data_IF_368978250774
#
_entry.id   IF_368978250774
#
_cell.length_a   1.000
_cell.length_b   1.000
_cell.length_c   1.000
_cell.angle_alpha   90.00
_cell.angle_beta   90.00
_cell.angle_gamma   90.00
#
_symmetry.space_group_name_H-M   'P 1'
#
loop_
_entity.id
_entity.type
_entity.pdbx_description
1 polymer ?
#
# COMPACT_ATOMS: atom_id res chain seq x y z
N UNK A 1 -48.12 -49.44 25.80
CA UNK A 1 -47.97 -47.78 25.67
C UNK A 1 -46.66 -47.39 25.20
N UNK A 2 -46.38 -46.82 24.34
CA UNK A 2 -45.47 -47.17 23.10
C UNK A 2 -44.77 -45.50 23.70
N UNK A 3 -44.24 -45.20 24.53
CA UNK A 3 -43.76 -43.33 23.88
C UNK A 3 -42.89 -42.98 23.10
N UNK A 4 -43.74 -42.37 21.93
CA UNK A 4 -43.15 -42.09 20.82
C UNK A 4 -42.51 -40.36 21.47
N UNK A 5 -41.39 -40.27 21.13
CA UNK A 5 -40.47 -39.09 21.65
C UNK A 5 -40.85 -37.94 20.43
N UNK A 6 -41.28 -37.23 20.86
CA UNK A 6 -42.15 -35.63 20.31
C UNK A 6 -41.14 -35.42 19.26
N UNK A 7 -41.30 -35.49 17.67
CA UNK A 7 -40.44 -34.85 16.97
C UNK A 7 -40.62 -33.62 16.52
N UNK A 8 -41.56 -33.00 17.34
CA UNK A 8 -41.83 -31.09 17.16
C UNK A 8 -40.67 -30.50 17.45
N UNK A 9 -40.24 -30.87 18.87
CA UNK A 9 -39.15 -30.67 19.68
C UNK A 9 -38.12 -30.29 19.27
N UNK A 10 -37.58 -31.68 18.86
CA UNK A 10 -36.56 -31.58 17.94
C UNK A 10 -36.00 -30.57 16.82
N UNK A 11 -37.01 -30.49 16.24
CA UNK A 11 -37.10 -29.48 14.90
C UNK A 11 -37.52 -28.32 15.27
N UNK A 12 -37.51 -28.19 16.34
CA UNK A 12 -38.11 -26.55 16.94
C UNK A 12 -36.78 -26.02 17.27
N UNK A 13 -35.92 -27.27 18.31
CA UNK A 13 -34.46 -27.07 18.79
C UNK A 13 -33.72 -26.28 17.99
N UNK A 14 -33.30 -27.67 17.06
CA UNK A 14 -32.48 -27.31 15.36
C UNK A 14 -32.66 -25.75 14.97
N UNK A 15 -34.27 -25.55 14.76
CA UNK A 15 -33.75 -24.30 14.15
C UNK A 15 -34.03 -23.15 14.67
N UNK A 16 -34.17 -23.36 16.33
CA UNK A 16 -33.22 -22.36 17.18
C UNK A 16 -31.39 -22.07 17.28
N UNK A 17 -31.32 -23.36 17.32
CA UNK A 17 -29.86 -23.35 17.33
C UNK A 17 -29.16 -22.73 15.78
N UNK A 18 -29.62 -22.67 14.52
CA UNK A 18 -29.50 -22.36 13.70
C UNK A 18 -29.29 -20.80 13.51
N UNK A 19 -30.83 -20.41 13.56
CA UNK A 19 -30.98 -18.89 13.54
C UNK A 19 -29.81 -18.24 14.90
N UNK A 20 -29.00 -18.92 15.85
CA UNK A 20 -27.89 -18.06 16.62
C UNK A 20 -26.88 -18.74 16.41
N UNK A 21 -26.39 -19.63 15.18
CA UNK A 21 -24.62 -19.82 14.90
C UNK A 21 -24.66 -19.13 13.50
N UNK A 22 -25.86 -18.87 13.21
CA UNK A 22 -25.50 -18.17 11.50
C UNK A 22 -25.47 -17.03 11.36
N UNK A 23 -25.22 -15.49 12.64
CA UNK A 23 -25.26 -14.02 12.83
C UNK A 23 -23.99 -14.39 13.75
N UNK A 24 -23.58 -15.23 14.83
CA UNK A 24 -22.63 -15.29 15.25
C UNK A 24 -21.41 -15.66 14.75
N UNK A 25 -21.26 -16.40 13.36
CA UNK A 25 -20.51 -17.00 12.50
C UNK A 25 -20.40 -15.70 11.41
N UNK A 26 -21.41 -15.27 10.75
CA UNK A 26 -21.10 -13.95 9.96
C UNK A 26 -20.24 -12.83 11.17
N UNK A 27 -20.56 -12.45 12.47
CA UNK A 27 -20.10 -11.56 13.36
C UNK A 27 -18.58 -11.91 13.21
N UNK A 28 -18.25 -13.39 13.59
CA UNK A 28 -16.55 -13.47 13.71
C UNK A 28 -16.36 -13.87 12.63
N UNK A 29 -16.65 -14.03 10.99
CA UNK A 29 -15.66 -13.66 10.13
C UNK A 29 -15.64 -11.98 9.78
N UNK A 30 -16.69 -11.39 9.86
CA UNK A 30 -16.88 -9.72 9.87
C UNK A 30 -15.59 -9.28 10.97
N UNK A 31 -14.90 -10.13 11.89
CA UNK A 31 -13.95 -9.53 12.60
C UNK A 31 -12.69 -9.92 12.31
N UNK A 32 -12.58 -10.59 11.30
CA UNK A 32 -11.18 -10.94 10.78
C UNK A 32 -10.45 -9.89 9.85
N UNK A 33 -9.67 -8.91 10.11
CA UNK A 33 -9.39 -7.80 9.29
C UNK A 33 -8.33 -8.22 7.48
N UNK A 34 -9.82 -8.41 6.80
CA UNK A 34 -8.83 -8.73 5.57
C UNK A 34 -8.05 -7.80 5.22
N UNK A 35 -7.24 -6.96 5.82
CA UNK A 35 -5.97 -6.75 5.04
C UNK A 35 -4.76 -7.86 5.18
N UNK A 36 -4.35 -7.95 3.98
CA UNK A 36 -3.34 -8.47 3.11
C UNK A 36 -2.39 -8.56 4.25
N UNK A 37 -1.61 -9.01 5.80
CA UNK A 37 -0.44 -8.48 6.29
C UNK A 37 0.62 -8.92 5.62
N UNK A 38 0.79 -9.63 5.00
CA UNK A 38 1.70 -10.50 4.15
C UNK A 38 2.83 -9.60 4.38
N UNK A 39 3.89 -10.24 4.91
CA UNK A 39 5.56 -9.35 4.51
C UNK A 39 5.54 -9.14 2.53
N UNK A 40 6.27 -8.00 2.40
CA UNK A 40 6.50 -7.74 1.30
C UNK A 40 8.02 -8.16 1.16
N UNK A 41 8.73 -8.61 0.03
CA UNK A 41 9.89 -8.30 -0.58
C UNK A 41 10.12 -7.57 -1.78
N UNK A 42 10.58 -5.96 -1.48
CA UNK A 42 10.54 -5.45 -3.15
C UNK A 42 12.04 -4.48 -2.68
N UNK A 43 12.63 -4.78 -4.37
CA UNK A 43 13.86 -4.28 -4.29
C UNK A 43 14.28 -3.37 -3.25
N UNK A 44 13.57 -1.71 -3.74
CA UNK A 44 13.89 -0.52 -3.70
C UNK A 44 13.40 -0.61 -1.24
N UNK A 45 13.15 -1.66 -1.18
CA UNK A 45 13.16 -1.28 0.43
C UNK A 45 14.15 -1.72 0.99
N UNK A 46 15.27 -2.60 0.59
CA UNK A 46 15.80 -4.09 0.88
C UNK A 46 17.03 -3.59 1.64
N UNK A 47 17.62 -2.16 1.43
CA UNK A 47 18.39 -0.97 1.89
C UNK A 47 17.92 -0.12 2.96
N UNK A 48 16.60 -0.04 2.97
CA UNK A 48 15.92 1.13 3.76
C UNK A 48 16.03 0.93 4.96
N UNK A 49 16.87 2.36 5.54
CA UNK A 49 16.81 2.33 7.35
C UNK A 49 16.04 3.61 7.94
N UNK A 50 14.74 3.21 7.66
CA UNK A 50 13.59 4.23 8.18
C UNK A 50 12.24 3.22 8.56
N UNK A 51 11.51 3.22 9.06
CA UNK A 51 10.56 2.69 9.74
C UNK A 51 8.92 2.64 8.29
N UNK A 52 8.92 3.76 7.92
CA UNK A 52 8.11 3.84 6.79
C UNK A 52 8.36 4.58 5.39
N UNK A 53 7.67 4.00 4.71
CA UNK A 53 8.29 4.42 3.30
C UNK A 53 6.48 4.66 2.33
N UNK A 54 7.17 5.78 1.69
CA UNK A 54 5.40 6.11 0.98
C UNK A 54 6.56 6.12 -0.09
N UNK A 55 5.66 4.91 -1.10
CA UNK A 55 6.19 4.88 -2.75
C UNK A 55 5.28 5.22 -3.74
N UNK A 56 6.16 5.50 -4.71
CA UNK A 56 4.68 6.24 -5.93
C UNK A 56 5.86 5.70 -7.20
N UNK A 57 5.08 4.86 -7.65
CA UNK A 57 5.17 4.28 -9.50
C UNK A 57 4.80 5.27 -10.63
N UNK A 58 5.76 5.39 -11.06
CA UNK A 58 5.66 6.49 -12.49
C UNK A 58 6.42 6.26 -13.41
N UNK A 59 6.95 7.77 -13.91
CA UNK A 59 7.92 8.04 -14.83
C UNK A 59 8.16 9.19 -15.20
N UNK A 60 9.76 9.78 -15.56
CA UNK A 60 10.00 11.13 -15.09
C UNK A 60 9.43 11.63 -16.45
N UNK A 61 9.41 11.20 -17.80
CA UNK A 61 8.37 12.11 -18.68
C UNK A 61 6.64 11.97 -18.75
N UNK A 62 6.02 12.08 -17.44
CA UNK A 62 4.50 11.87 -16.99
C UNK A 62 4.80 13.64 -17.07
N UNK A 63 4.02 14.34 -17.23
CA UNK A 63 3.59 15.75 -17.72
C UNK A 63 2.64 16.21 -16.26
N UNK A 64 2.02 15.30 -15.76
CA UNK A 64 0.40 15.39 -15.39
C UNK A 64 0.15 15.05 -14.24
N UNK A 65 0.04 13.46 -14.02
CA UNK A 65 -0.08 12.56 -12.68
C UNK A 65 1.09 12.54 -11.88
N UNK A 66 2.29 12.52 -12.38
CA UNK A 66 3.82 11.91 -11.80
C UNK A 66 3.94 13.38 -10.59
N UNK A 67 3.66 15.06 -11.22
CA UNK A 67 4.15 16.20 -11.09
C UNK A 67 3.19 16.16 -9.54
N UNK A 68 2.40 15.93 -10.10
CA UNK A 68 0.86 16.24 -9.10
C UNK A 68 0.94 15.34 -7.93
N UNK A 69 1.11 14.22 -7.77
CA UNK A 69 1.35 13.19 -6.84
C UNK A 69 2.45 13.38 -6.34
N UNK A 70 4.18 13.80 -6.71
CA UNK A 70 4.87 13.52 -5.79
C UNK A 70 5.26 15.23 -5.25
N UNK A 71 4.49 15.96 -5.98
CA UNK A 71 4.13 17.77 -5.13
C UNK A 71 3.43 17.26 -3.70
N UNK A 72 2.59 16.36 -4.12
CA UNK A 72 1.32 15.83 -2.82
C UNK A 72 2.34 15.03 -1.77
N UNK A 73 2.96 14.75 -2.29
CA UNK A 73 4.35 13.79 -1.46
C UNK A 73 5.08 14.63 -0.84
N UNK A 74 5.71 15.54 -1.37
CA UNK A 74 6.45 16.52 -0.64
C UNK A 74 5.82 17.69 0.11
N UNK A 75 4.95 18.03 0.06
CA UNK A 75 4.17 18.07 1.46
C UNK A 75 3.62 17.95 2.44
N UNK A 76 3.26 16.48 2.23
CA UNK A 76 3.12 15.33 3.27
C UNK A 76 4.38 15.13 4.43
N UNK A 77 5.61 14.82 3.31
CA UNK A 77 7.05 14.98 3.70
C UNK A 77 7.13 16.09 5.02
N UNK A 78 7.08 16.53 4.14
CA UNK A 78 7.47 17.96 4.82
C UNK A 78 6.77 18.42 6.45
N UNK A 79 5.41 18.44 6.10
CA UNK A 79 4.11 18.58 7.04
C UNK A 79 4.44 17.68 8.38
N UNK A 80 5.10 16.10 8.10
CA UNK A 80 5.08 14.96 8.75
C UNK A 80 6.76 15.32 9.23
N UNK A 81 7.40 15.74 8.89
CA UNK A 81 8.99 15.89 9.94
C UNK A 81 8.99 17.54 10.81
N UNK A 82 7.65 18.00 10.30
CA UNK A 82 7.54 19.53 11.02
C UNK A 82 6.89 18.96 12.67
N UNK A 83 5.81 17.95 12.32
CA UNK A 83 5.22 17.70 13.44
C UNK A 83 6.02 16.73 14.37
N UNK A 84 6.28 15.81 13.68
CA UNK A 84 7.09 14.72 14.40
C UNK A 84 8.51 15.15 15.15
N UNK A 85 9.32 15.42 14.41
CA UNK A 85 10.40 16.36 14.31
C UNK A 85 11.30 14.48 14.21
N UNK A 86 10.60 13.48 13.14
CA UNK A 86 11.20 12.17 12.62
C UNK A 86 11.90 12.39 11.92
N UNK A 87 12.94 11.15 12.00
CA UNK A 87 13.80 10.61 10.39
C UNK A 87 12.92 9.38 10.01
N UNK A 88 11.98 9.09 10.15
CA UNK A 88 12.01 7.77 9.73
C UNK A 88 10.84 7.15 8.84
N UNK A 89 10.66 8.43 8.25
CA UNK A 89 9.78 8.32 6.55
C UNK A 89 10.95 8.63 5.83
N UNK A 90 10.67 7.58 4.61
CA UNK A 90 11.22 8.14 3.06
C UNK A 90 10.21 8.34 2.10
N UNK A 91 10.56 8.65 1.01
CA UNK A 91 9.55 8.91 -0.26
C UNK A 91 10.44 8.45 -1.24
N UNK A 92 9.97 7.55 -1.91
CA UNK A 92 10.38 6.53 -3.27
C UNK A 92 9.82 7.29 -4.44
N UNK A 93 10.49 7.72 -5.49
CA UNK A 93 9.88 7.34 -6.23
C UNK A 93 10.36 5.91 -7.25
N UNK A 94 9.17 5.48 -7.96
CA UNK A 94 9.81 3.42 -8.10
C UNK A 94 9.41 4.32 -9.88
N UNK A 95 10.29 4.27 -10.62
CA UNK A 95 10.43 4.53 -12.14
C UNK A 95 9.79 3.03 -12.60
N UNK A 96 8.91 3.14 -13.23
CA UNK A 96 7.97 2.03 -13.81
C UNK A 96 8.62 1.90 -15.13
N UNK A 97 9.37 2.71 -15.97
CA UNK A 97 9.70 2.60 -17.45
C UNK A 97 11.31 1.90 -17.44
N UNK A 98 11.44 0.75 -17.48
CA UNK A 98 12.56 -0.15 -17.75
C UNK A 98 13.60 0.35 -18.59
N UNK A 99 14.96 0.16 -18.08
CA UNK A 99 16.15 0.54 -18.62
C UNK A 99 16.49 2.41 -18.78
N UNK A 100 15.60 2.69 -17.77
CA UNK A 100 15.94 4.70 -17.65
C UNK A 100 17.30 4.30 -16.86
N UNK A 101 18.28 5.07 -17.00
CA UNK A 101 19.20 5.50 -16.02
C UNK A 101 18.86 5.84 -14.95
N UNK A 102 19.40 5.37 -13.87
CA UNK A 102 19.43 5.56 -12.08
C UNK A 102 19.15 6.72 -11.71
N UNK A 103 20.37 7.33 -12.62
CA UNK A 103 20.85 9.00 -12.43
C UNK A 103 19.17 9.86 -12.94
N UNK A 104 19.10 9.71 -13.99
CA UNK A 104 18.07 10.23 -14.09
C UNK A 104 16.68 10.50 -13.50
N UNK A 105 16.01 9.11 -12.95
CA UNK A 105 15.33 8.62 -11.81
C UNK A 105 15.80 9.84 -10.40
N UNK A 106 16.52 9.72 -10.16
CA UNK A 106 17.38 9.89 -8.94
C UNK A 106 16.88 11.52 -9.03
N UNK A 107 17.21 12.52 -10.13
CA UNK A 107 16.95 13.74 -10.22
C UNK A 107 16.07 13.97 -10.13
N UNK A 108 15.11 13.28 -10.63
CA UNK A 108 13.66 13.50 -11.06
C UNK A 108 12.66 13.37 -9.58
N UNK A 109 13.26 12.61 -8.90
CA UNK A 109 12.91 12.34 -7.83
C UNK A 109 13.34 13.78 -6.56
N UNK A 110 14.32 13.86 -6.68
CA UNK A 110 15.20 15.47 -6.04
C UNK A 110 14.78 16.45 -6.53
N UNK A 111 14.11 16.87 -7.77
CA UNK A 111 13.91 18.16 -8.37
C UNK A 111 12.51 18.01 -7.24
N UNK A 112 11.98 17.35 -6.75
CA UNK A 112 10.80 17.48 -5.55
C UNK A 112 11.23 18.20 -3.94
N UNK A 113 12.24 17.36 -3.82
CA UNK A 113 12.91 17.03 -2.50
C UNK A 113 13.78 16.57 -2.32
N UNK A 114 15.17 17.13 -1.88
CA UNK A 114 16.44 15.91 -2.07
C UNK A 114 16.61 14.94 -1.41
N UNK A 115 15.65 14.82 -0.48
CA UNK A 115 15.70 13.78 0.60
C UNK A 115 14.83 12.70 -0.02
N UNK A 116 14.17 12.64 -1.33
CA UNK A 116 13.26 11.82 -1.93
C UNK A 116 14.72 11.23 -2.69
N UNK A 117 14.27 9.93 -2.63
CA UNK A 117 15.05 8.73 -3.79
C UNK A 117 14.51 8.18 -4.48
N UNK A 118 15.19 8.32 -5.89
CA UNK A 118 14.48 7.64 -7.12
C UNK A 118 15.32 5.89 -7.30
N UNK A 119 14.45 5.40 -7.74
CA UNK A 119 14.76 3.62 -8.03
C UNK A 119 13.82 3.54 -9.49
N UNK A 120 14.91 2.92 -9.99
CA UNK A 120 15.01 2.54 -11.20
C UNK A 120 14.51 0.89 -11.88
N UNK A 121 13.07 0.80 -12.00
CA UNK A 121 13.23 -0.62 -12.27
C UNK A 121 13.92 -1.47 -13.42
N UNK A 122 14.38 -2.52 -13.31
CA UNK A 122 14.85 -3.60 -13.94
C UNK A 122 14.17 -4.70 -14.30
N UNK A 123 14.32 -5.32 -15.66
CA UNK A 123 13.18 -6.39 -16.21
C UNK A 123 13.58 -7.43 -14.84
N UNK A 124 14.51 -7.80 -14.21
CA UNK A 124 14.74 -8.36 -12.91
C UNK A 124 13.66 -8.17 -12.34
N UNK A 125 13.22 -7.06 -12.22
CA UNK A 125 12.05 -6.64 -10.96
C UNK A 125 11.10 -6.94 -11.29
N UNK A 126 10.27 -7.24 -12.28
CA UNK A 126 8.92 -6.43 -13.39
C UNK A 126 7.79 -7.74 -12.51
N UNK A 127 8.28 -8.84 -11.71
CA UNK A 127 7.31 -9.85 -11.33
C UNK A 127 7.26 -9.14 -9.98
N UNK A 128 8.12 -9.39 -8.94
CA UNK A 128 8.02 -8.41 -7.91
C UNK A 128 7.05 -7.46 -7.75
N UNK A 129 7.24 -6.69 -8.55
CA UNK A 129 6.39 -5.52 -8.48
C UNK A 129 5.36 -5.24 -8.96
N UNK A 130 5.04 -6.25 -10.41
CA UNK A 130 4.19 -6.60 -10.87
C UNK A 130 2.90 -7.84 -10.12
N UNK A 131 3.56 -7.95 -9.39
CA UNK A 131 2.34 -9.30 -8.29
C UNK A 131 2.10 -8.16 -7.10
N UNK A 132 3.07 -7.51 -6.14
CA UNK A 132 2.46 -6.84 -5.16
C UNK A 132 2.32 -5.28 -4.99
N UNK A 133 2.54 -4.54 -6.40
CA UNK A 133 2.37 -3.34 -6.34
C UNK A 133 1.11 -2.92 -7.82
N UNK A 134 0.95 -3.93 -8.62
CA UNK A 134 0.33 -4.38 -9.57
C UNK A 134 0.61 -2.91 -10.80
N UNK A 135 1.77 -2.97 -10.76
CA UNK A 135 2.93 -2.01 -11.31
C UNK A 135 2.97 -2.49 -12.91
N UNK A 136 2.38 -2.02 -13.62
CA UNK A 136 2.80 -2.90 -14.99
C UNK A 136 4.19 -1.92 -15.65
N UNK A 137 5.08 -2.53 -15.43
CA UNK A 137 6.24 -2.12 -16.23
C UNK A 137 6.39 -1.77 -17.64
N UNK A 138 6.74 -0.50 -18.02
CA UNK A 138 7.04 -0.46 -19.66
C UNK A 138 8.33 -0.11 -20.34
N UNK A 139 8.25 -1.47 -21.25
CA UNK A 139 9.70 -1.26 -22.63
C UNK A 139 9.45 0.85 -23.13
N UNK A 140 10.35 1.09 -23.24
CA UNK A 140 10.67 2.52 -23.77
C UNK A 140 9.89 2.54 -24.91
N UNK A 141 9.27 1.55 -25.63
CA UNK A 141 8.66 1.64 -26.70
C UNK A 141 6.92 1.81 -26.23
N UNK A 142 6.85 1.80 -25.38
CA UNK A 142 4.79 1.65 -25.01
C UNK A 142 4.68 3.22 -24.80
N UNK A 143 3.49 3.73 -25.16
CA UNK A 143 3.28 4.59 -25.01
C UNK A 143 1.98 4.44 -23.56
N UNK A 144 2.30 4.01 -22.53
CA UNK A 144 1.83 3.57 -21.35
C UNK A 144 1.34 4.77 -20.44
N UNK A 145 -0.88 4.55 -20.46
CA UNK A 145 -1.10 5.14 -20.00
C UNK A 145 -1.61 4.59 -18.52
N UNK A 146 -1.45 3.36 -18.30
CA UNK A 146 -2.30 2.66 -17.19
C UNK A 146 -0.99 2.27 -15.67
N UNK A 147 -1.62 2.82 -15.17
CA UNK A 147 -1.18 3.05 -13.65
C UNK A 147 -0.56 3.80 -12.61
N UNK A 148 0.17 4.66 -13.43
CA UNK A 148 0.81 5.78 -12.71
C UNK A 148 -0.25 6.31 -11.82
N UNK A 149 -0.04 6.70 -10.82
CA UNK A 149 -0.65 7.26 -9.93
C UNK A 149 -1.08 6.87 -8.30
N UNK A 150 -0.46 5.51 -8.00
CA UNK A 150 -1.16 5.00 -6.78
C UNK A 150 0.31 5.57 -6.20
N UNK A 151 -0.10 5.47 -4.50
CA UNK A 151 0.97 5.89 -3.65
C UNK A 151 0.51 4.82 -2.30
N UNK A 152 1.48 4.16 -2.21
CA UNK A 152 1.97 2.98 -1.03
C UNK A 152 2.45 3.15 -0.12
N UNK A 153 2.00 3.09 1.13
CA UNK A 153 2.13 2.91 2.02
C UNK A 153 2.78 1.78 2.97
N UNK A 154 4.01 2.00 3.03
CA UNK A 154 4.91 0.74 3.44
C UNK A 154 5.44 0.72 5.10
N UNK A 155 5.05 0.22 5.78
CA UNK A 155 5.75 -0.08 7.58
C UNK A 155 6.54 -1.34 7.87
N UNK A 156 7.75 -0.88 8.18
CA UNK A 156 8.69 -2.27 8.93
C UNK A 156 8.15 -1.98 9.96
N UNK A 157 7.90 -3.52 10.05
CA UNK A 157 7.58 -4.49 11.64
C UNK A 157 8.63 -5.33 11.92
N UNK A 158 9.23 -5.37 12.94
CA UNK A 158 10.23 -6.77 12.88
C UNK A 158 11.49 -7.11 12.02
N UNK A 159 11.53 -5.84 11.21
CA UNK A 159 12.69 -5.83 9.94
C UNK A 159 11.79 -6.74 8.88
N UNK A 160 10.31 -6.67 8.98
CA UNK A 160 9.54 -7.06 8.16
C UNK A 160 8.77 -6.04 7.11
N UNK A 161 9.28 -5.41 6.23
CA UNK A 161 7.74 -4.73 4.91
C UNK A 161 6.54 -5.57 5.10
N UNK A 162 5.60 -4.23 5.17
CA UNK A 162 4.33 -4.44 4.75
C UNK A 162 3.21 -3.50 4.40
N UNK A 163 2.64 -3.85 3.27
CA UNK A 163 2.29 -2.37 2.73
C UNK A 163 1.09 -2.41 3.27
N UNK A 164 0.99 -1.52 4.21
CA UNK A 164 -0.44 -1.39 4.91
C UNK A 164 -1.41 -0.36 4.35
N UNK A 165 -0.90 0.70 3.36
CA UNK A 165 -2.34 1.11 2.55
C UNK A 165 -1.70 1.57 0.97
N UNK A 166 -2.75 1.63 0.07
CA UNK A 166 -2.78 2.51 -0.73
C UNK A 166 -3.68 3.51 -1.21
N UNK A 167 -3.09 4.35 -2.32
CA UNK A 167 -3.77 5.80 -1.87
C UNK A 167 -3.75 6.55 -3.40
N UNK A 168 -5.15 6.64 -4.11
CA UNK A 168 -5.23 7.14 -5.34
C UNK A 168 -4.14 8.49 -5.41
N UNK A 169 -4.02 8.75 -7.37
CA UNK A 169 -3.10 9.54 -7.24
C UNK A 169 -3.99 11.51 -6.59
N UNK A 170 -5.21 11.35 -6.22
CA UNK A 170 -6.06 12.31 -5.96
C UNK A 170 -6.19 12.74 -4.79
N UNK A 171 -5.76 11.76 -4.23
CA UNK A 171 -5.94 11.59 -2.32
C UNK A 171 -5.37 12.91 -1.98
N UNK A 172 -5.75 13.72 -1.07
CA UNK A 172 -5.42 14.42 -0.27
C UNK A 172 -4.33 14.49 0.81
N UNK A 173 -3.23 15.56 0.59
CA UNK A 173 -2.11 15.47 1.78
C UNK A 173 -2.59 15.59 2.91
N UNK A 174 -3.57 15.81 3.59
CA UNK A 174 -4.42 15.23 5.10
C UNK A 174 -4.36 14.31 5.34
N UNK A 175 -4.92 13.62 4.28
CA UNK A 175 -5.41 11.81 4.38
C UNK A 175 -4.60 11.36 4.29
N UNK A 176 -3.21 11.32 3.56
CA UNK A 176 -1.74 10.47 3.67
C UNK A 176 -1.23 10.78 5.29
N UNK A 177 -1.15 12.35 5.96
CA UNK A 177 -0.60 12.57 6.67
C UNK A 177 -1.53 12.03 7.98
N UNK A 178 -2.78 12.10 7.97
CA UNK A 178 -3.83 11.55 8.94
C UNK A 178 -3.00 10.16 9.50
N UNK A 179 -2.85 9.08 8.55
CA UNK A 179 -2.43 7.94 8.79
C UNK A 179 -1.03 7.82 8.86
N UNK A 180 -0.49 8.64 8.49
CA UNK A 180 1.06 8.84 8.97
C UNK A 180 1.20 9.27 10.72
N UNK A 181 0.14 9.88 11.12
CA UNK A 181 0.57 9.98 12.39
C UNK A 181 -0.70 9.13 13.37
N UNK A 182 -1.58 8.52 13.20
CA UNK A 182 -2.32 7.64 14.32
C UNK A 182 -1.55 6.92 14.28
N UNK A 183 -0.28 6.77 14.31
CA UNK A 183 0.42 5.18 15.15
C UNK A 183 1.09 5.93 16.55
N UNK A 184 1.34 7.18 16.52
CA UNK A 184 1.58 8.32 17.32
C UNK A 184 0.77 8.90 18.67
N UNK A 185 -0.94 8.46 18.15
CA UNK A 185 -1.66 8.84 19.28
C UNK A 185 -2.21 7.54 19.84
#
# INVERSE_FOLDING_TARGET
MENRPDASKKTTLLGLVYIAIIPALVFLLSSIPLTSTAAVELPFLSNIKAQRVLAFGGFPDCSTACPISLSTLQQTYIHYKEQTNKNDLRVIFVNIKLDTPAEITRKYAQSFHPDFQGYSSKSADTSSLYKTLSLKTFSSNQNGSAHAGLIYLFENTNQEWRMTRVFDSSVDQQKILSQLLKKYS
#
